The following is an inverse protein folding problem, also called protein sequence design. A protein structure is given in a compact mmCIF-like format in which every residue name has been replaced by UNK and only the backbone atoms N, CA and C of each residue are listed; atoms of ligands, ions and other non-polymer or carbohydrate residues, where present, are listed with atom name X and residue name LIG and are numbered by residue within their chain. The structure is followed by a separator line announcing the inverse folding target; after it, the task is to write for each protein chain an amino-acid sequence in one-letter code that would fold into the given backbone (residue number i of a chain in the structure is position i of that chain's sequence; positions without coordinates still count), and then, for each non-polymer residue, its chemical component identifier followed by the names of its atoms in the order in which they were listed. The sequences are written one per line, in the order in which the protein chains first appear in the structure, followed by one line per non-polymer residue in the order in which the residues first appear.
data_IF_397015440985
#
_entry.id   IF_397015440985
#
_cell.length_a   1.000
_cell.length_b   1.000
_cell.length_c   1.000
_cell.angle_alpha   90.00
_cell.angle_beta   90.00
_cell.angle_gamma   90.00
#
_symmetry.space_group_name_H-M   'P 1'
#
loop_
_entity.id
_entity.type
_entity.pdbx_description
1 polymer ?
#
# COMPACT_ATOMS: atom_id res chain seq x y z
N UNK A 1 58.81 -31.97 -40.42
CA UNK A 1 58.31 -32.00 -39.15
C UNK A 1 57.89 -30.33 -38.54
N UNK A 2 57.05 -30.38 -38.59
CA UNK A 2 56.42 -29.02 -38.09
C UNK A 2 55.07 -29.08 -36.71
N UNK A 3 55.61 -28.88 -35.91
CA UNK A 3 55.12 -28.74 -34.98
C UNK A 3 54.02 -28.62 -34.39
N UNK A 4 52.76 -29.12 -34.05
CA UNK A 4 50.99 -28.85 -33.94
C UNK A 4 50.85 -27.99 -32.84
N UNK A 5 51.32 -27.00 -32.56
CA UNK A 5 50.94 -26.10 -31.54
C UNK A 5 49.47 -26.21 -31.12
N UNK A 6 48.50 -26.78 -30.38
CA UNK A 6 46.99 -26.41 -30.09
C UNK A 6 47.11 -25.11 -29.11
N UNK A 7 46.12 -24.53 -29.94
CA UNK A 7 46.06 -23.31 -29.08
C UNK A 7 44.64 -23.49 -28.12
N UNK A 8 44.53 -23.78 -27.02
CA UNK A 8 43.25 -23.88 -26.30
C UNK A 8 42.79 -22.46 -25.85
N UNK A 9 41.50 -22.03 -26.85
CA UNK A 9 40.61 -20.84 -26.59
C UNK A 9 39.77 -21.14 -25.06
N UNK A 10 40.21 -20.24 -24.20
CA UNK A 10 39.98 -20.44 -22.86
C UNK A 10 38.25 -19.46 -23.11
N UNK A 11 37.52 -20.01 -23.90
CA UNK A 11 35.73 -19.16 -23.37
C UNK A 11 35.45 -19.05 -21.45
N UNK A 12 35.75 -17.84 -21.78
CA UNK A 12 35.19 -17.15 -20.20
C UNK A 12 33.85 -17.07 -20.32
N UNK A 13 32.95 -17.66 -20.11
CA UNK A 13 31.66 -17.65 -19.86
C UNK A 13 31.02 -16.81 -18.70
N UNK A 14 30.88 -15.26 -18.80
CA UNK A 14 30.23 -14.26 -18.07
C UNK A 14 29.20 -14.56 -17.58
N UNK A 15 28.89 -15.70 -16.89
CA UNK A 15 27.71 -15.92 -16.10
C UNK A 15 26.73 -14.30 -15.33
N UNK A 16 26.26 -13.44 -16.35
CA UNK A 16 25.50 -12.49 -15.65
C UNK A 16 24.34 -12.95 -14.90
N UNK A 17 24.43 -13.15 -13.70
CA UNK A 17 23.63 -13.42 -12.66
C UNK A 17 22.53 -11.90 -12.74
N UNK A 18 21.61 -12.11 -13.40
CA UNK A 18 20.50 -11.35 -13.32
C UNK A 18 20.28 -11.59 -12.15
N UNK A 19 20.22 -10.52 -10.97
CA UNK A 19 19.38 -10.38 -9.47
C UNK A 19 18.45 -9.92 -10.23
N UNK A 20 17.30 -10.90 -10.40
CA UNK A 20 15.30 -9.86 -10.65
C UNK A 20 15.37 -9.77 -9.30
N UNK A 21 15.58 -8.72 -9.32
CA UNK A 21 14.87 -8.30 -7.83
C UNK A 21 13.54 -8.93 -7.72
N UNK A 22 12.97 -9.88 -7.05
CA UNK A 22 10.99 -10.11 -7.06
C UNK A 22 11.03 -8.67 -6.67
N UNK A 23 10.08 -7.83 -7.05
CA UNK A 23 8.94 -6.88 -6.44
C UNK A 23 8.25 -7.56 -5.91
N UNK A 24 8.13 -7.90 -4.36
CA UNK A 24 7.55 -8.57 -3.98
C UNK A 24 6.32 -7.61 -3.82
N UNK A 25 5.09 -7.98 -3.86
CA UNK A 25 3.81 -7.16 -4.00
C UNK A 25 3.54 -6.51 -2.77
N UNK A 26 3.33 -5.07 -2.60
CA UNK A 26 3.35 -4.60 -1.82
C UNK A 26 2.14 -5.20 -0.73
N UNK A 27 2.41 -5.19 0.65
CA UNK A 27 1.32 -6.11 2.03
C UNK A 27 0.88 -4.84 2.12
N UNK A 28 -0.51 -5.29 2.12
CA UNK A 28 -1.28 -3.75 2.33
C UNK A 28 -1.95 -4.83 3.79
N UNK A 29 -2.57 -4.07 4.78
CA UNK A 29 -3.59 -4.16 5.63
C UNK A 29 -4.08 -2.96 6.53
N UNK A 30 -5.37 -2.84 6.65
CA UNK A 30 -5.86 -2.08 7.23
C UNK A 30 -6.26 -1.99 8.98
N UNK A 31 -6.42 -0.85 9.61
CA UNK A 31 -6.93 -0.83 11.14
C UNK A 31 -8.31 -1.42 11.40
N UNK A 32 -8.42 -2.77 12.33
CA UNK A 32 -9.81 -3.07 12.21
C UNK A 32 -10.26 -2.70 13.57
N UNK A 33 -9.93 -2.10 14.18
CA UNK A 33 -10.45 -1.44 15.53
C UNK A 33 -10.58 0.50 15.63
N UNK A 34 -11.41 0.71 16.37
CA UNK A 34 -12.12 2.15 16.08
C UNK A 34 -10.85 3.32 15.97
N UNK A 35 -10.05 2.69 17.09
CA UNK A 35 -8.74 3.55 17.39
C UNK A 35 -7.82 2.69 17.89
N UNK A 36 -6.33 2.71 16.72
CA UNK A 36 -5.41 1.90 16.71
C UNK A 36 -3.95 2.92 17.02
N UNK A 37 -3.44 2.01 18.18
CA UNK A 37 -2.04 2.90 18.38
C UNK A 37 -1.07 2.93 17.41
N UNK A 38 -0.67 3.35 16.88
CA UNK A 38 1.04 3.64 15.95
C UNK A 38 2.31 3.74 16.84
N UNK A 39 3.16 3.43 17.38
CA UNK A 39 4.30 3.23 18.18
C UNK A 39 5.15 3.68 17.35
N UNK A 40 6.31 3.84 18.38
CA UNK A 40 7.58 4.21 17.75
C UNK A 40 8.82 3.14 18.03
N UNK A 41 8.20 2.09 18.75
CA UNK A 41 8.66 0.57 18.72
C UNK A 41 7.85 -0.68 18.87
N UNK A 42 8.72 -1.54 18.50
CA UNK A 42 7.25 -2.80 18.64
C UNK A 42 7.37 -2.90 20.70
N UNK A 43 6.20 -3.25 20.48
CA UNK A 43 5.72 -3.51 22.14
C UNK A 43 4.78 -2.40 22.66
N UNK A 44 4.53 -3.21 24.25
CA UNK A 44 2.97 -2.08 24.50
C UNK A 44 3.98 -1.05 25.55
N UNK A 45 4.69 -0.85 25.83
CA UNK A 45 5.77 -0.12 26.38
C UNK A 45 6.81 1.05 25.15
N UNK A 46 6.45 0.39 23.95
CA UNK A 46 6.72 1.79 22.44
C UNK A 46 6.29 3.29 22.90
N UNK A 47 6.90 4.34 23.00
CA UNK A 47 5.75 5.69 23.02
C UNK A 47 4.49 5.01 21.65
N UNK A 48 3.65 6.02 21.76
CA UNK A 48 2.53 6.30 20.75
C UNK A 48 2.89 7.53 20.26
N UNK A 49 3.02 7.44 18.96
CA UNK A 49 3.14 8.00 18.01
C UNK A 49 1.76 9.17 17.69
N UNK A 50 1.18 8.26 17.31
CA UNK A 50 -0.22 8.50 17.03
C UNK A 50 -1.76 7.42 17.18
N UNK A 51 -2.79 7.73 16.51
CA UNK A 51 -3.59 7.05 17.08
C UNK A 51 -4.53 7.02 15.53
N UNK A 52 -4.64 5.79 14.97
CA UNK A 52 -5.16 5.62 13.55
C UNK A 52 -6.57 5.29 13.63
N UNK A 53 -7.32 5.60 12.61
CA UNK A 53 -8.84 5.69 12.64
C UNK A 53 -8.54 4.43 12.37
N UNK A 54 -10.25 3.64 12.19
CA UNK A 54 -11.03 2.51 11.31
C UNK A 54 -10.70 2.40 9.99
N UNK A 55 -10.16 1.67 9.12
CA UNK A 55 -9.79 1.63 8.23
C UNK A 55 -8.84 1.97 7.49
N UNK A 56 -7.94 2.56 8.43
CA UNK A 56 -6.41 3.59 7.82
C UNK A 56 -5.88 2.67 6.91
N UNK A 57 -5.23 2.92 6.10
CA UNK A 57 -4.57 1.69 4.98
C UNK A 57 -3.06 2.10 5.49
N UNK A 58 -2.15 0.84 5.47
CA UNK A 58 -0.86 0.70 5.61
C UNK A 58 0.07 -0.44 4.65
N UNK A 59 1.25 0.16 4.47
CA UNK A 59 2.01 -0.73 4.34
C UNK A 59 3.02 -1.49 5.02
N UNK A 60 3.38 -2.82 4.54
CA UNK A 60 3.79 -3.75 5.70
C UNK A 60 5.07 -3.46 5.45
N UNK A 61 6.41 -3.28 6.09
CA UNK A 61 7.52 -3.32 6.16
C UNK A 61 8.22 -4.67 6.45
N UNK A 62 7.81 -5.22 7.96
CA UNK A 62 8.36 -6.32 8.17
C UNK A 62 7.38 -6.81 9.38
N UNK A 63 7.35 -7.69 9.98
CA UNK A 63 7.03 -8.30 10.86
C UNK A 63 8.11 -9.14 11.85
N UNK A 64 7.86 -8.36 13.01
CA UNK A 64 8.52 -8.81 14.27
C UNK A 64 7.78 -9.51 15.32
N UNK A 65 7.54 -10.75 15.53
CA UNK A 65 6.39 -11.65 16.37
C UNK A 65 5.35 -11.14 16.04
N UNK A 66 4.81 -10.51 16.71
CA UNK A 66 3.24 -9.74 16.93
C UNK A 66 2.65 -8.00 17.05
N UNK A 67 4.19 -7.62 15.90
CA UNK A 67 3.87 -6.46 15.66
C UNK A 67 4.32 -6.44 13.82
N UNK A 68 3.96 -4.97 13.45
CA UNK A 68 3.95 -5.06 12.20
C UNK A 68 5.15 -3.59 11.69
N UNK A 69 5.89 -3.63 11.30
CA UNK A 69 6.42 -2.41 11.02
C UNK A 69 5.68 -1.94 10.05
N UNK A 70 5.31 -0.68 9.61
CA UNK A 70 4.64 -0.08 8.69
C UNK A 70 4.55 1.19 8.29
N UNK A 71 4.13 1.49 7.29
CA UNK A 71 4.33 2.76 6.62
C UNK A 71 2.84 3.29 6.09
N UNK A 72 2.88 4.77 6.24
CA UNK A 72 1.46 5.44 5.52
C UNK A 72 2.08 5.59 4.06
N UNK A 73 0.74 6.62 3.95
CA UNK A 73 0.53 6.87 2.45
C UNK A 73 1.62 8.13 2.57
N UNK A 74 1.90 8.96 3.85
CA UNK A 74 3.01 10.38 3.67
C UNK A 74 4.36 10.01 3.38
N UNK A 75 4.40 8.38 4.29
CA UNK A 75 5.85 7.69 4.09
C UNK A 75 6.07 7.55 5.39
N UNK A 76 5.89 7.67 6.61
CA UNK A 76 5.76 7.97 7.69
C UNK A 76 6.02 6.52 8.36
N UNK A 77 6.60 6.44 9.24
CA UNK A 77 6.97 4.75 9.28
C UNK A 77 6.90 4.88 11.11
N UNK A 78 6.05 3.21 11.36
CA UNK A 78 6.29 2.54 12.94
C UNK A 78 5.67 1.41 13.00
N UNK A 79 5.38 1.25 14.42
CA UNK A 79 4.80 -0.15 14.71
C UNK A 79 3.50 0.18 15.09
N UNK A 80 2.58 -1.01 14.58
CA UNK A 80 1.29 -1.52 15.21
C UNK A 80 1.34 -3.12 15.85
N UNK A 81 0.30 -3.40 16.28
CA UNK A 81 0.42 -4.69 16.77
C UNK A 81 -0.64 -5.10 15.45
N UNK A 82 -0.10 -6.89 15.45
CA UNK A 82 -1.32 -7.22 14.37
C UNK A 82 -2.41 -7.29 14.84
N UNK A 83 -2.77 -7.67 15.52
CA UNK A 83 -3.66 -8.00 16.37
C UNK A 83 -5.04 -7.04 15.82
N UNK A 84 -4.32 -5.56 16.08
CA UNK A 84 -5.80 -4.38 15.38
C UNK A 84 -5.81 -4.47 14.41
N UNK A 85 -4.93 -4.69 13.23
CA UNK A 85 -5.20 -5.03 11.49
C UNK A 85 -5.77 -5.68 11.18
N UNK A 86 -6.06 -5.73 9.85
CA UNK A 86 -6.88 -6.47 8.71
C UNK A 86 -6.71 -6.38 7.32
N UNK A 87 -7.59 -7.45 6.92
CA UNK A 87 -7.03 -7.68 5.16
C UNK A 87 -8.23 -6.52 4.22
N UNK A 88 -8.72 -5.96 5.39
CA UNK A 88 -10.18 -5.15 4.70
C UNK A 88 -9.67 -4.34 3.33
N UNK A 89 -9.94 -4.18 2.44
CA UNK A 89 -9.32 -3.26 1.48
C UNK A 89 -10.27 -1.78 1.73
N UNK A 90 -9.42 -0.42 2.06
CA UNK A 90 -9.45 0.94 2.30
C UNK A 90 -8.09 1.70 0.97
N UNK A 91 -9.02 3.20 0.98
CA UNK A 91 -8.19 3.62 0.63
C UNK A 91 -8.34 5.32 1.21
N UNK A 92 -6.87 6.22 1.22
CA UNK A 92 -6.71 7.11 1.58
C UNK A 92 -6.98 8.45 0.71
N UNK A 93 -7.36 9.19 1.20
CA UNK A 93 -7.04 10.15 -0.15
C UNK A 93 -6.05 10.83 0.17
N UNK A 94 -5.32 11.33 -1.33
CA UNK A 94 -3.72 11.67 -1.44
C UNK A 94 -3.50 13.48 -1.69
N UNK A 95 -4.75 13.51 -1.75
CA UNK A 95 -5.15 15.00 -2.71
C UNK A 95 -5.74 15.86 -1.87
N UNK A 96 -5.62 17.34 -2.02
CA UNK A 96 -6.56 18.46 -1.30
C UNK A 96 -7.93 18.19 -1.13
N UNK A 97 -8.77 17.59 -2.07
CA UNK A 97 -10.12 17.12 -2.77
C UNK A 97 -9.78 16.30 -3.68
N UNK A 98 -10.67 15.01 -3.18
CA UNK A 98 -11.21 14.23 -4.34
C UNK A 98 -12.73 14.42 -4.94
N UNK A 99 -13.04 13.87 -6.07
CA UNK A 99 -14.41 14.38 -7.05
C UNK A 99 -14.86 12.91 -6.82
N UNK A 100 -15.96 12.90 -6.15
CA UNK A 100 -16.66 11.69 -5.67
C UNK A 100 -17.31 11.59 -7.26
N UNK A 101 -18.02 10.40 -8.01
CA UNK A 101 -18.51 10.59 -8.71
C UNK A 101 -19.55 9.27 -9.14
N UNK A 102 -20.40 9.69 -10.03
CA UNK A 102 -21.86 8.26 -9.88
C UNK A 102 -21.42 7.16 -10.42
N UNK A 103 -20.22 6.97 -11.93
CA UNK A 103 -20.07 5.77 -12.44
C UNK A 103 -18.59 6.19 -12.32
N UNK A 104 -17.42 5.36 -13.14
CA UNK A 104 -16.46 5.03 -13.83
C UNK A 104 -16.19 5.72 -14.86
N UNK A 105 -15.74 7.24 -14.38
CA UNK A 105 -15.33 8.07 -15.66
C UNK A 105 -15.60 9.86 -15.33
N UNK A 106 -15.11 10.52 -15.64
CA UNK A 106 -14.64 12.16 -16.14
C UNK A 106 -16.63 12.39 -16.51
N UNK A 107 -17.26 11.82 -17.35
CA UNK A 107 -18.25 12.05 -17.77
C UNK A 107 -19.73 11.48 -16.79
N UNK A 108 -18.82 10.91 -15.69
CA UNK A 108 -20.36 10.92 -14.96
C UNK A 108 -20.25 12.24 -13.93
N UNK A 109 -21.45 12.52 -14.04
CA UNK A 109 -21.90 13.76 -12.54
C UNK A 109 -20.99 13.19 -11.53
N UNK A 110 -20.85 14.36 -10.82
CA UNK A 110 -20.15 14.75 -9.66
C UNK A 110 -21.03 14.81 -8.45
N UNK A 111 -20.68 13.57 -7.48
CA UNK A 111 -22.24 13.58 -6.37
C UNK A 111 -21.42 14.06 -5.10
N UNK A 112 -20.41 14.28 -4.79
CA UNK A 112 -19.69 14.96 -3.08
C UNK A 112 -18.22 14.98 -3.75
N UNK A 113 -17.52 15.03 -2.55
CA UNK A 113 -15.78 15.55 -2.75
C UNK A 113 -15.21 14.83 -1.28
N UNK A 114 -14.20 14.06 -1.65
CA UNK A 114 -13.62 13.49 -0.19
C UNK A 114 -12.51 14.11 -0.52
N UNK A 115 -11.79 14.71 1.26
CA UNK A 115 -11.31 15.68 1.20
C UNK A 115 -9.41 14.79 1.86
N UNK A 116 -8.50 15.39 2.02
CA UNK A 116 -7.25 15.06 2.09
C UNK A 116 -7.41 14.35 3.78
N UNK A 117 -6.90 12.99 3.45
CA UNK A 117 -6.61 12.30 4.93
C UNK A 117 -7.95 10.96 5.35
N UNK A 118 -8.63 11.66 4.20
CA UNK A 118 -10.29 10.60 4.15
C UNK A 118 -10.24 9.29 4.01
N UNK A 119 -10.62 8.65 4.51
CA UNK A 119 -10.26 7.04 4.32
C UNK A 119 -11.89 6.65 3.99
N UNK A 120 -11.80 5.71 3.14
CA UNK A 120 -12.80 5.12 2.04
C UNK A 120 -12.66 3.56 2.08
N UNK A 121 -13.77 2.80 2.43
CA UNK A 121 -13.65 1.58 2.18
C UNK A 121 -13.92 0.96 0.70
N UNK A 122 -12.80 0.90 0.07
CA UNK A 122 -12.65 -0.46 -1.43
C UNK A 122 -13.87 -1.03 -1.71
N UNK A 123 -14.87 -0.82 -2.43
CA UNK A 123 -15.31 -2.11 -3.06
C UNK A 123 -15.49 -3.17 -4.19
N UNK A 124 -14.68 -1.90 -5.15
CA UNK A 124 -14.56 -2.43 -6.21
C UNK A 124 -13.42 -1.62 -6.69
N UNK A 125 -12.46 -2.02 -8.07
CA UNK A 125 -11.27 -1.95 -8.54
C UNK A 125 -11.44 -1.79 -9.75
N UNK A 126 -11.58 -0.65 -10.79
CA UNK A 126 -12.08 -1.18 -11.75
C UNK A 126 -11.16 0.22 -13.18
N UNK A 127 -9.81 -0.81 -13.12
CA UNK A 127 -9.12 0.17 -14.26
C UNK A 127 -8.55 1.42 -13.21
N UNK A 128 -8.62 2.92 -13.76
CA UNK A 128 -8.40 4.00 -13.38
C UNK A 128 -9.41 4.37 -12.62
N UNK A 129 -10.43 3.41 -11.59
CA UNK A 129 -11.26 4.04 -11.07
C UNK A 129 -11.38 3.25 -9.76
N UNK A 130 -11.74 3.68 -8.54
CA UNK A 130 -12.28 2.66 -7.26
C UNK A 130 -13.34 3.03 -6.97
N UNK A 131 -14.59 2.31 -6.69
CA UNK A 131 -15.75 2.36 -6.25
C UNK A 131 -15.34 2.08 -4.62
N UNK A 132 -15.57 3.17 -4.02
CA UNK A 132 -15.64 3.55 -2.41
C UNK A 132 -16.90 3.32 -1.74
N UNK A 133 -17.10 3.24 -0.55
CA UNK A 133 -18.17 3.31 0.39
C UNK A 133 -17.44 4.56 1.46
N UNK A 134 -18.66 5.81 1.36
CA UNK A 134 -18.23 6.63 2.26
C UNK A 134 -18.68 6.13 3.97
N UNK A 135 -17.92 7.13 4.72
CA UNK A 135 -19.07 6.45 6.24
C UNK A 135 -20.27 6.40 6.26
N UNK A 136 -20.79 7.27 5.56
CA UNK A 136 -22.42 7.58 5.87
C UNK A 136 -22.98 6.46 4.93
N UNK A 137 -22.41 5.35 4.28
CA UNK A 137 -22.97 3.73 3.42
C UNK A 137 -23.12 4.49 1.81
N UNK A 138 -22.76 5.62 1.83
CA UNK A 138 -23.30 6.12 0.00
C UNK A 138 -21.78 5.31 -0.57
N UNK A 139 -22.29 5.12 -1.45
CA UNK A 139 -20.89 4.68 -2.41
C UNK A 139 -21.00 5.63 -3.97
N UNK A 140 -19.36 5.82 -4.47
CA UNK A 140 -19.31 6.26 -5.26
C UNK A 140 -17.83 6.42 -5.98
N UNK A 141 -17.51 6.68 -7.07
CA UNK A 141 -16.48 6.16 -7.62
C UNK A 141 -15.65 7.23 -7.85
N UNK A 142 -14.26 6.97 -7.21
CA UNK A 142 -12.84 8.39 -7.09
C UNK A 142 -12.01 7.82 -8.60
N UNK A 143 -11.29 8.94 -8.83
CA UNK A 143 -10.30 8.79 -9.62
C UNK A 143 -9.18 7.76 -8.65
N UNK A 144 -8.13 6.59 -9.20
CA UNK A 144 -7.98 5.95 -8.87
C UNK A 144 -6.33 6.91 -8.31
N UNK A 145 -5.67 7.73 -8.89
CA UNK A 145 -4.32 8.56 -8.86
C UNK A 145 -4.95 9.61 -7.67
N UNK A 146 -5.87 9.78 -7.73
CA UNK A 146 -6.01 10.61 -6.04
C UNK A 146 -6.06 9.80 -4.80
N UNK A 147 -5.88 8.69 -5.42
CA UNK A 147 -5.88 7.63 -3.73
C UNK A 147 -4.68 6.92 -3.10
N UNK A 148 -4.67 6.92 -2.39
CA UNK A 148 -3.30 5.76 -1.88
C UNK A 148 -4.27 4.42 -1.12
N UNK A 149 -3.68 3.22 -1.34
CA UNK A 149 -4.20 1.99 -0.65
C UNK A 149 -4.45 1.01 -1.83
N UNK A 150 -5.31 -0.17 -1.86
CA UNK A 150 -5.27 -1.18 -2.46
C UNK A 150 -5.26 -1.47 -3.67
#
# INVERSE_FOLDING_TARGET
MPDLRLVLARWASCLLLCCAGAAGAQELVSIRVQAGNWRAAPGMSGEVLWQLAHGYPLEVLERQGRWLRVRDFEGDEGWVAASITGPQPHHVVRVRAARLRQGPGDVYPEVGSAVYGQVLQTELRAADWVRVRQPQGRTAWVARDLLWGW
#
